data_IF_565604455276
#
_entry.id   IF_565604455276
#
_cell.length_a   1.000
_cell.length_b   1.000
_cell.length_c   1.000
_cell.angle_alpha   90.00
_cell.angle_beta   90.00
_cell.angle_gamma   90.00
#
_symmetry.space_group_name_H-M   'P 1'
#
loop_
_entity.id
_entity.type
_entity.pdbx_description
1 polymer ?
#
# COMPACT_ATOMS: atom_id res chain seq x y z
N UNK A 1 21.90 -28.19 30.18
CA UNK A 1 22.72 -28.12 29.03
C UNK A 1 21.68 -27.53 28.07
N UNK A 2 21.78 -26.05 28.06
CA UNK A 2 20.41 -25.56 27.04
C UNK A 2 21.15 -25.45 25.59
N UNK A 3 20.72 -25.89 24.63
CA UNK A 3 20.45 -26.84 23.47
C UNK A 3 20.37 -25.05 23.09
N UNK A 4 21.53 -24.68 22.71
CA UNK A 4 21.61 -23.25 21.72
C UNK A 4 20.80 -23.31 20.50
N UNK A 5 19.57 -22.55 20.83
CA UNK A 5 19.03 -22.99 19.66
C UNK A 5 20.01 -22.35 17.88
N UNK A 6 19.96 -23.01 16.95
CA UNK A 6 20.49 -22.91 15.86
C UNK A 6 20.02 -21.71 15.53
N UNK A 7 21.01 -20.22 14.79
CA UNK A 7 20.68 -19.12 14.18
C UNK A 7 19.98 -19.28 13.05
N UNK A 8 18.25 -19.34 13.63
CA UNK A 8 17.21 -18.83 12.50
C UNK A 8 17.60 -18.25 11.41
N UNK A 9 17.87 -18.57 10.20
CA UNK A 9 18.09 -17.75 9.50
C UNK A 9 17.12 -16.30 8.64
N UNK A 10 17.52 -14.79 8.80
CA UNK A 10 16.62 -13.67 8.56
C UNK A 10 15.65 -14.08 7.46
N UNK A 11 14.75 -13.55 8.22
CA UNK A 11 13.23 -13.34 7.71
C UNK A 11 13.57 -12.79 6.52
N UNK A 12 13.31 -13.37 5.43
CA UNK A 12 13.31 -11.92 3.94
C UNK A 12 11.96 -11.55 3.80
N UNK A 13 11.82 -9.93 3.75
CA UNK A 13 11.28 -9.27 3.52
C UNK A 13 11.25 -7.95 2.89
N UNK A 14 9.85 -8.00 1.85
CA UNK A 14 10.00 -6.53 1.32
C UNK A 14 9.22 -5.38 1.61
N UNK A 15 9.29 -4.29 1.55
CA UNK A 15 8.59 -3.25 1.92
C UNK A 15 9.02 -2.39 1.41
N UNK A 16 8.11 -1.05 1.19
CA UNK A 16 8.80 0.16 0.22
C UNK A 16 9.82 1.25 0.79
N UNK A 17 10.45 1.82 0.42
CA UNK A 17 11.46 3.24 1.18
C UNK A 17 10.03 3.85 1.87
N UNK A 18 9.10 4.01 1.58
CA UNK A 18 8.33 5.31 2.08
C UNK A 18 8.05 5.61 3.35
N UNK A 19 8.08 6.82 3.92
CA UNK A 19 7.58 6.89 5.54
C UNK A 19 7.10 6.09 6.26
N UNK A 20 5.78 5.73 5.92
CA UNK A 20 5.01 5.09 6.29
C UNK A 20 5.41 3.87 6.45
N UNK A 21 6.13 3.17 5.42
CA UNK A 21 6.38 1.48 6.22
C UNK A 21 7.80 1.75 6.82
N UNK A 22 8.91 2.73 6.26
CA UNK A 22 9.89 2.75 7.28
C UNK A 22 9.46 3.00 8.51
N UNK A 23 8.77 3.90 8.84
CA UNK A 23 7.82 4.55 10.10
C UNK A 23 7.68 2.40 11.09
N UNK A 24 6.45 2.02 10.67
CA UNK A 24 5.78 0.85 10.59
C UNK A 24 6.86 -0.37 10.90
N UNK A 25 8.53 -0.69 10.42
CA UNK A 25 8.94 -1.49 10.55
C UNK A 25 10.01 -1.08 11.05
N UNK A 26 10.06 0.22 11.55
CA UNK A 26 11.90 0.80 11.88
C UNK A 26 12.46 -0.22 13.09
N UNK A 27 11.08 -0.86 14.18
CA UNK A 27 11.60 -1.19 15.83
C UNK A 27 11.92 -2.51 15.51
N UNK A 28 11.20 -3.29 14.71
CA UNK A 28 11.36 -4.29 13.65
C UNK A 28 12.86 -4.39 13.31
N UNK A 29 12.78 -3.62 12.47
CA UNK A 29 14.43 -4.26 11.55
C UNK A 29 15.78 -3.78 12.26
N UNK A 30 15.21 -3.02 12.92
CA UNK A 30 16.36 -2.59 13.97
C UNK A 30 16.77 -3.62 15.41
N UNK A 31 15.66 -4.46 15.23
CA UNK A 31 15.91 -5.61 16.42
C UNK A 31 15.77 -5.02 17.82
N UNK A 32 14.62 -4.03 18.00
CA UNK A 32 14.27 -3.04 18.84
C UNK A 32 12.83 -3.85 19.30
N UNK A 33 12.29 -4.80 18.64
CA UNK A 33 11.27 -5.63 19.09
C UNK A 33 11.78 -6.88 19.79
N UNK A 34 11.71 -7.12 20.98
CA UNK A 34 12.20 -8.47 21.69
C UNK A 34 11.46 -9.52 21.33
N UNK A 35 12.12 -10.75 20.68
CA UNK A 35 11.40 -12.10 20.65
C UNK A 35 11.22 -11.94 19.22
N UNK A 36 10.88 -10.90 18.36
CA UNK A 36 10.70 -11.04 16.85
C UNK A 36 11.97 -11.72 15.91
N UNK A 37 11.68 -11.88 14.94
CA UNK A 37 12.79 -12.87 13.98
C UNK A 37 13.30 -11.79 13.23
N UNK A 38 15.14 -11.86 13.59
CA UNK A 38 15.77 -10.97 12.55
C UNK A 38 15.13 -10.97 11.17
N UNK A 39 15.38 -9.51 10.39
CA UNK A 39 14.98 -9.14 8.92
C UNK A 39 16.36 -9.05 8.06
N UNK A 40 15.92 -9.79 6.95
CA UNK A 40 16.92 -9.47 5.83
C UNK A 40 15.35 -8.13 4.63
N UNK A 41 15.99 -7.16 5.10
CA UNK A 41 15.30 -5.93 4.36
C UNK A 41 15.11 -5.90 2.95
N UNK A 42 14.55 -6.01 1.45
CA UNK A 42 14.86 -5.30 0.28
C UNK A 42 13.59 -4.34 0.48
N UNK A 43 14.03 -3.38 0.07
CA UNK A 43 13.52 -1.86 -0.78
C UNK A 43 13.18 -1.95 -1.68
N UNK A 44 11.61 -2.08 -2.29
CA UNK A 44 11.02 -2.53 -3.28
C UNK A 44 9.70 -1.29 -3.15
N UNK A 45 9.26 -0.87 -4.97
CA UNK A 45 7.93 -0.07 -5.15
C UNK A 45 7.11 -1.79 -5.38
N UNK A 46 6.30 -1.12 -5.05
CA UNK A 46 4.31 -1.70 -4.73
C UNK A 46 4.12 -2.26 -5.84
N UNK A 47 4.51 -1.83 -7.30
CA UNK A 47 4.45 -2.92 -7.95
C UNK A 47 5.85 -3.55 -8.43
N UNK A 48 6.67 -3.41 -7.94
CA UNK A 48 7.73 -4.76 -7.95
C UNK A 48 7.39 -5.78 -7.10
N UNK A 49 6.86 -5.48 -5.53
CA UNK A 49 6.77 -6.16 -4.19
C UNK A 49 5.23 -7.31 -5.08
N UNK A 50 4.62 -6.52 -5.62
CA UNK A 50 3.38 -7.44 -6.05
C UNK A 50 3.48 -8.32 -7.05
N UNK A 51 4.49 -8.42 -8.10
CA UNK A 51 5.13 -9.40 -8.96
C UNK A 51 5.87 -9.92 -8.21
N UNK A 52 6.64 -9.71 -7.15
CA UNK A 52 7.30 -11.04 -6.01
C UNK A 52 6.39 -11.68 -5.28
N UNK A 53 5.43 -11.49 -5.10
CA UNK A 53 4.07 -11.63 -4.41
C UNK A 53 3.24 -13.18 -5.74
N UNK A 54 2.95 -12.59 -6.58
CA UNK A 54 2.87 -13.41 -7.57
C UNK A 54 3.50 -14.84 -7.76
N UNK A 55 4.82 -14.49 -8.06
CA UNK A 55 5.96 -15.38 -7.73
C UNK A 55 6.32 -15.98 -6.94
N UNK A 56 5.62 -16.06 -5.65
CA UNK A 56 5.68 -16.58 -4.31
C UNK A 56 7.33 -16.35 -3.84
N UNK A 57 8.12 -15.33 -4.11
CA UNK A 57 9.26 -14.67 -3.58
C UNK A 57 8.82 -14.33 -1.86
N UNK A 58 10.19 -14.50 -1.09
CA UNK A 58 10.38 -13.80 -0.12
C UNK A 58 8.94 -14.56 0.91
N UNK A 59 9.77 -14.10 2.19
CA UNK A 59 8.76 -14.91 3.12
C UNK A 59 7.12 -13.68 3.67
N UNK A 60 7.69 -12.30 4.17
CA UNK A 60 6.78 -11.40 4.23
C UNK A 60 7.04 -10.49 2.99
N UNK A 61 5.96 -9.88 2.68
CA UNK A 61 5.68 -8.39 1.69
C UNK A 61 4.86 -7.84 2.28
N UNK A 62 5.10 -6.13 1.95
CA UNK A 62 4.31 -5.21 1.77
C UNK A 62 3.57 -5.16 0.01
N UNK A 63 2.20 -5.69 -0.02
CA UNK A 63 1.78 -5.45 -1.21
C UNK A 63 0.61 -4.38 -1.67
N UNK A 64 -0.14 -4.65 -3.05
CA UNK A 64 -1.35 -3.84 -3.01
C UNK A 64 -2.28 -4.90 -2.53
N UNK A 65 -3.54 -4.00 -1.58
CA UNK A 65 -4.34 -5.44 -1.53
C UNK A 65 -5.77 -5.64 -2.85
N UNK A 66 -5.11 -5.18 -3.73
CA UNK A 66 -5.73 -5.19 -5.14
C UNK A 66 -5.29 -6.72 -5.50
N UNK A 67 -4.15 -7.34 -4.96
CA UNK A 67 -3.30 -8.68 -5.61
C UNK A 67 -3.69 -9.26 -4.56
N UNK A 68 -4.34 -9.81 -3.56
CA UNK A 68 -4.30 -10.62 -2.81
C UNK A 68 -5.60 -12.01 -3.31
N UNK A 69 -6.69 -10.92 -4.44
CA UNK A 69 -7.41 -12.31 -4.98
C UNK A 69 -6.20 -13.44 -5.59
N UNK A 70 -5.13 -13.04 -6.03
CA UNK A 70 -4.45 -13.68 -6.92
C UNK A 70 -2.82 -14.87 -6.28
N UNK A 71 -2.78 -13.80 -4.59
CA UNK A 71 -1.79 -15.04 -4.08
C UNK A 71 -2.03 -15.39 -2.87
N UNK A 72 -3.48 -15.28 -2.32
CA UNK A 72 -3.92 -16.20 -0.79
C UNK A 72 -3.88 -17.38 -0.73
N UNK A 73 -3.79 -17.89 -1.87
CA UNK A 73 -3.32 -19.46 -1.55
C UNK A 73 -2.17 -19.83 -1.17
N UNK A 74 -0.89 -18.97 -1.63
CA UNK A 74 0.62 -19.13 -0.99
C UNK A 74 0.75 -18.39 0.09
N UNK A 75 0.03 -16.94 0.34
CA UNK A 75 0.09 -16.44 1.54
C UNK A 75 -1.08 -15.99 2.49
N UNK A 76 -0.77 -16.09 3.73
CA UNK A 76 -1.98 -15.31 4.14
C UNK A 76 -2.08 -13.70 4.72
N UNK A 77 -2.60 -12.61 4.73
CA UNK A 77 -2.96 -11.56 5.05
C UNK A 77 -2.83 -11.10 6.10
N UNK A 78 -1.59 -10.67 6.78
CA UNK A 78 -1.38 -10.50 7.88
C UNK A 78 -2.64 -9.07 8.84
N UNK A 79 -3.02 -9.29 9.83
CA UNK A 79 -4.40 -8.53 10.60
C UNK A 79 -3.43 -6.92 10.81
N UNK A 80 -2.41 -6.58 10.51
CA UNK A 80 -1.55 -5.11 10.62
C UNK A 80 -0.26 -4.90 9.78
N UNK A 81 -0.41 -3.86 9.89
CA UNK A 81 1.24 -3.12 9.12
C UNK A 81 0.61 -2.68 8.07
N UNK A 82 -0.36 -2.98 7.37
CA UNK A 82 -0.85 -2.57 6.16
C UNK A 82 -1.41 -0.94 6.50
N UNK A 83 -1.66 -0.17 5.14
CA UNK A 83 -2.03 0.86 5.38
C UNK A 83 -3.33 0.72 4.52
N UNK A 84 -4.93 1.43 5.20
CA UNK A 84 -5.80 1.40 4.53
C UNK A 84 -6.57 2.53 6.07
N UNK A 85 -7.16 3.52 5.18
CA UNK A 85 -7.91 4.25 6.04
C UNK A 85 -9.21 5.30 5.27
N UNK A 86 -9.20 6.39 6.03
CA UNK A 86 -9.78 7.54 5.54
C UNK A 86 -9.27 9.10 4.57
N UNK A 87 -9.56 9.57 3.50
CA UNK A 87 -8.91 10.57 3.13
C UNK A 87 -7.59 10.36 2.80
N UNK A 88 -7.47 9.06 2.08
CA UNK A 88 -5.95 8.59 1.95
C UNK A 88 -6.11 7.82 0.18
N UNK A 89 -6.71 8.49 0.01
CA UNK A 89 -7.00 7.86 -1.85
C UNK A 89 -6.00 8.56 -2.96
N UNK A 90 -5.78 7.66 -3.98
CA UNK A 90 -5.31 8.18 -5.07
C UNK A 90 -6.24 9.65 -5.61
N UNK A 91 -4.75 10.20 -6.51
CA UNK A 91 -5.44 11.32 -7.17
C UNK A 91 -5.44 11.30 -8.67
N UNK A 92 -6.06 11.82 -9.42
CA UNK A 92 -5.82 11.94 -10.73
C UNK A 92 -5.65 13.48 -10.68
N UNK A 93 -4.39 13.81 -11.32
CA UNK A 93 -3.76 15.18 -11.40
C UNK A 93 -3.66 15.62 -12.93
N UNK A 94 -3.79 16.63 -12.87
CA UNK A 94 -3.77 17.29 -14.42
C UNK A 94 -3.28 18.86 -14.45
N UNK A 95 -2.89 18.86 -16.05
CA UNK A 95 -2.16 20.72 -16.12
C UNK A 95 -3.12 21.52 -15.78
N UNK A 96 -4.44 21.63 -15.89
CA UNK A 96 -5.73 22.47 -15.66
C UNK A 96 -7.14 21.94 -15.61
N UNK A 97 -8.13 22.66 -15.52
CA UNK A 97 -9.75 21.75 -15.58
C UNK A 97 -10.10 21.39 -16.68
N UNK A 98 -10.56 20.27 -16.93
CA UNK A 98 -11.03 19.19 -17.56
C UNK A 98 -11.35 17.69 -17.72
N UNK A 99 -11.90 17.44 -18.71
CA UNK A 99 -12.34 15.99 -18.55
C UNK A 99 -11.51 14.94 -19.02
N UNK A 100 -11.29 13.39 -18.44
CA UNK A 100 -10.57 12.57 -19.34
C UNK A 100 -11.46 12.03 -20.75
N UNK A 101 -12.33 12.39 -21.03
CA UNK A 101 -13.06 11.41 -22.30
C UNK A 101 -11.76 11.34 -23.02
N UNK A 102 -11.56 9.93 -23.82
CA UNK A 102 -10.17 10.10 -24.62
C UNK A 102 -8.89 10.32 -24.50
N UNK A 103 -8.69 10.52 -23.02
CA UNK A 103 -7.68 11.34 -22.49
C UNK A 103 -6.57 10.16 -22.23
N UNK A 104 -5.14 10.38 -22.50
CA UNK A 104 -4.18 9.55 -22.25
C UNK A 104 -3.77 10.03 -20.38
N UNK A 105 -3.70 8.68 -20.10
CA UNK A 105 -3.36 8.82 -18.54
C UNK A 105 -2.63 7.59 -18.11
N UNK A 106 -1.35 8.37 -17.42
CA UNK A 106 -0.12 7.69 -16.62
C UNK A 106 -0.82 6.97 -15.00
N UNK A 107 -0.19 5.64 -15.14
CA UNK A 107 -0.83 4.80 -14.07
C UNK A 107 0.97 4.40 -13.05
N UNK A 108 0.87 4.15 -12.10
CA UNK A 108 2.46 3.41 -11.30
C UNK A 108 2.02 1.89 -11.71
N UNK A 109 1.00 1.26 -11.46
CA UNK A 109 0.85 -0.14 -12.21
C UNK A 109 -0.23 -0.46 -12.78
N UNK A 110 -0.60 -1.28 -13.31
CA UNK A 110 -1.37 -2.23 -13.46
C UNK A 110 -1.94 -2.95 -12.48
N UNK A 111 -1.36 -3.31 -11.72
CA UNK A 111 -1.62 -4.65 -10.27
C UNK A 111 -1.77 -3.86 -8.93
N UNK A 112 -2.27 -1.98 -8.94
CA UNK A 112 -2.09 -1.69 -7.94
C UNK A 112 -3.70 -1.24 -6.99
N UNK A 113 -3.58 -0.98 -6.24
CA UNK A 113 -5.31 -0.90 -5.52
C UNK A 113 -5.33 0.66 -5.75
N UNK A 114 -4.33 1.49 -6.24
CA UNK A 114 -4.63 3.05 -7.07
C UNK A 114 -5.24 2.70 -8.12
N UNK A 115 -4.60 2.24 -9.33
CA UNK A 115 -5.47 1.44 -10.32
C UNK A 115 -6.83 1.14 -10.32
N UNK A 116 -6.98 0.09 -9.44
CA UNK A 116 -8.36 -0.82 -9.07
C UNK A 116 -9.14 0.61 -8.93
N UNK A 117 -8.87 1.19 -8.37
CA UNK A 117 -10.15 2.50 -7.83
C UNK A 117 -10.42 3.34 -8.80
N UNK A 118 -9.12 3.78 -9.25
CA UNK A 118 -9.47 4.44 -10.55
C UNK A 118 -10.14 4.13 -11.64
N UNK A 119 -10.01 2.42 -12.57
CA UNK A 119 -10.75 2.14 -13.04
C UNK A 119 -12.13 1.68 -12.29
N UNK A 120 -12.49 1.89 -11.21
CA UNK A 120 -13.92 1.58 -10.78
C UNK A 120 -14.75 3.12 -10.80
N UNK A 121 -13.95 4.40 -10.47
CA UNK A 121 -14.11 5.17 -10.96
C UNK A 121 -14.26 5.92 -12.26
N UNK A 122 -13.40 5.78 -13.09
CA UNK A 122 -13.73 6.01 -14.29
C UNK A 122 -14.65 5.33 -15.03
N UNK A 123 -15.26 3.97 -14.68
CA UNK A 123 -16.67 3.17 -14.85
C UNK A 123 -17.98 4.30 -14.62
N UNK A 124 -17.63 4.67 -13.29
CA UNK A 124 -18.81 5.53 -12.67
C UNK A 124 -19.31 6.64 -13.38
N UNK A 125 -17.87 7.14 -13.62
CA UNK A 125 -18.01 8.78 -13.78
C UNK A 125 -17.55 9.06 -15.60
N UNK A 126 -17.04 8.68 -15.99
CA UNK A 126 -16.59 9.07 -17.27
C UNK A 126 -17.02 8.12 -18.82
N UNK A 127 -17.77 9.29 -19.16
CA UNK A 127 -18.74 8.60 -20.23
C UNK A 127 -17.72 7.86 -21.29
N UNK A 128 -18.03 6.76 -22.09
CA UNK A 128 -16.75 6.17 -23.35
C UNK A 128 -15.42 5.87 -22.37
N UNK A 129 -15.21 6.37 -21.64
CA UNK A 129 -13.80 5.47 -20.76
C UNK A 129 -12.46 7.47 -21.02
N UNK A 130 -11.56 6.65 -20.54
CA UNK A 130 -10.27 7.17 -20.70
C UNK A 130 -9.79 6.54 -22.28
N UNK A 131 -9.11 7.36 -23.07
CA UNK A 131 -8.41 7.17 -24.14
C UNK A 131 -7.40 5.97 -23.97
N UNK A 132 -5.96 6.33 -23.65
CA UNK A 132 -4.62 5.20 -22.96
C UNK A 132 -4.22 5.42 -22.14
N UNK A 133 -3.58 3.81 -21.62
CA UNK A 133 -3.03 3.64 -20.28
C UNK A 133 -1.52 3.73 -20.48
N UNK A 134 -1.02 4.96 -19.67
CA UNK A 134 0.58 4.58 -19.51
C UNK A 134 0.93 4.40 -18.58
N UNK A 135 1.81 2.93 -18.66
CA UNK A 135 2.51 2.39 -16.96
C UNK A 135 3.51 3.10 -16.82
N UNK A 136 4.22 3.96 -15.99
CA UNK A 136 5.24 4.64 -15.79
C UNK A 136 5.62 4.59 -14.36
N UNK A 137 7.25 4.59 -13.81
CA UNK A 137 7.05 4.66 -12.44
C UNK A 137 6.64 5.92 -11.44
N UNK A 138 6.22 6.13 -10.86
CA UNK A 138 5.48 6.98 -9.65
C UNK A 138 6.28 8.47 -9.93
N UNK A 139 7.00 8.64 -9.70
CA UNK A 139 7.89 9.49 -9.52
C UNK A 139 8.05 10.65 -11.20
N UNK A 140 7.74 9.48 -11.94
CA UNK A 140 7.86 10.14 -13.60
C UNK A 140 6.27 11.06 -13.71
N UNK A 141 5.64 10.45 -13.24
CA UNK A 141 4.09 10.91 -13.35
C UNK A 141 3.73 12.54 -13.50
N UNK A 142 4.24 12.83 -12.36
CA UNK A 142 3.91 14.09 -11.99
C UNK A 142 4.63 15.13 -13.40
N UNK A 143 6.32 14.93 -13.29
CA UNK A 143 6.63 15.54 -14.37
C UNK A 143 5.84 15.47 -16.10
N UNK A 144 5.28 14.44 -16.30
CA UNK A 144 5.13 13.83 -17.43
C UNK A 144 3.67 14.11 -17.32
N UNK A 145 3.03 14.77 -16.48
CA UNK A 145 1.65 15.56 -16.86
C UNK A 145 1.83 16.82 -17.16
N UNK A 146 3.26 17.69 -16.38
CA UNK A 146 3.20 19.13 -15.95
C UNK A 146 3.76 19.20 -17.74
N UNK A 147 4.80 18.51 -17.70
CA UNK A 147 5.52 18.66 -19.24
C UNK A 147 4.25 17.99 -20.73
N UNK A 148 2.93 17.70 -20.61
CA UNK A 148 2.22 17.38 -21.22
C UNK A 148 2.32 16.16 -22.33
N UNK A 149 3.53 15.44 -21.65
CA UNK A 149 3.78 14.23 -22.40
C UNK A 149 2.56 13.22 -22.04
N UNK A 150 1.53 13.20 -21.08
CA UNK A 150 0.37 12.49 -20.93
C UNK A 150 -0.74 13.86 -20.57
N UNK A 151 -1.67 13.20 -20.55
CA UNK A 151 -3.10 14.68 -20.23
C UNK A 151 -3.40 14.56 -18.85
N UNK A 152 -3.12 13.22 -17.85
CA UNK A 152 -3.27 13.10 -16.93
C UNK A 152 -2.57 12.33 -16.11
N UNK A 153 -2.67 12.10 -14.73
CA UNK A 153 -1.77 10.98 -14.19
C UNK A 153 -2.03 10.64 -12.49
N UNK A 154 -2.40 9.23 -12.08
CA UNK A 154 -2.88 8.49 -11.22
C UNK A 154 -1.75 9.03 -10.34
N UNK A 155 -1.54 9.52 -8.92
CA UNK A 155 -0.47 9.41 -8.10
C UNK A 155 -1.07 9.14 -6.79
N UNK A 156 0.40 8.72 -6.08
CA UNK A 156 -0.24 8.02 -5.07
C UNK A 156 1.26 8.73 -3.69
N UNK A 157 1.41 8.10 -2.76
CA UNK A 157 2.30 8.48 -1.56
C UNK A 157 2.33 9.85 -1.68
N UNK A 158 3.63 10.37 -1.13
CA UNK A 158 3.62 11.93 -1.40
C UNK A 158 3.14 13.23 -2.08
N UNK A 159 3.03 12.53 -3.16
CA UNK A 159 2.43 13.54 -4.73
C UNK A 159 1.02 14.19 -4.29
N UNK A 160 0.42 13.21 -3.32
CA UNK A 160 -1.03 14.38 -2.49
C UNK A 160 -0.29 15.81 -1.82
N UNK A 161 0.53 15.72 -1.59
CA UNK A 161 0.97 16.88 -0.72
C UNK A 161 2.04 18.20 -1.23
N UNK A 162 2.82 17.78 -2.88
CA UNK A 162 3.56 18.07 -3.30
C UNK A 162 3.18 18.55 -5.11
N UNK A 163 1.84 18.09 -5.48
CA UNK A 163 1.86 18.17 -6.92
C UNK A 163 1.35 19.72 -6.83
N UNK A 164 1.17 20.53 -5.98
CA UNK A 164 0.70 21.96 -6.20
C UNK A 164 2.25 22.36 -7.05
N UNK A 165 3.42 22.30 -6.31
CA UNK A 165 4.51 22.51 -6.65
C UNK A 165 4.52 22.24 -8.02
N UNK A 166 4.43 21.04 -8.26
CA UNK A 166 4.50 21.03 -10.41
C UNK A 166 3.64 21.53 -10.63
N UNK A 167 2.91 22.84 -10.07
CA UNK A 167 1.42 23.18 -10.66
C UNK A 167 0.58 22.97 -11.54
N UNK A 168 0.35 21.52 -10.66
CA UNK A 168 -1.34 20.55 -11.57
C UNK A 168 -2.14 20.66 -10.16
N UNK A 169 -3.33 20.46 -11.31
CA UNK A 169 -4.77 20.35 -10.50
C UNK A 169 -5.35 18.89 -10.04
N UNK A 170 -5.60 18.88 -8.84
CA UNK A 170 -6.52 17.72 -8.65
C UNK A 170 -7.95 17.57 -9.17
N UNK A 171 -7.85 16.92 -10.22
CA UNK A 171 -9.18 16.13 -10.84
C UNK A 171 -10.15 15.62 -9.97
N UNK A 172 -9.35 14.67 -9.53
CA UNK A 172 -10.02 13.73 -8.54
C UNK A 172 -9.70 13.25 -7.67
N UNK A 173 -10.28 12.45 -6.51
CA UNK A 173 -9.91 12.04 -5.41
C UNK A 173 -10.47 10.65 -5.39
N UNK A 174 -9.29 9.54 -5.29
CA UNK A 174 -10.39 8.20 -5.87
C UNK A 174 -11.04 7.41 -4.34
N UNK A 175 -10.20 8.78 -3.21
CA UNK A 175 -10.42 8.12 -1.83
C UNK A 175 -11.75 9.02 -1.47
N UNK A 176 -12.06 10.35 -2.31
CA UNK A 176 -13.59 10.68 -1.77
C UNK A 176 -14.23 9.95 -2.19
N UNK A 177 -14.11 9.97 -3.84
CA UNK A 177 -15.22 9.36 -4.25
C UNK A 177 -15.76 7.55 -3.97
N UNK A 178 -14.74 7.00 -3.44
CA UNK A 178 -15.18 5.66 -2.81
C UNK A 178 -15.70 5.98 -1.25
N UNK A 179 -15.56 6.68 -0.30
CA UNK A 179 -16.39 6.49 0.90
C UNK A 179 -17.21 7.84 0.34
N UNK A 180 -17.79 8.37 -1.07
CA UNK A 180 -19.02 9.22 -0.44
C UNK A 180 -19.95 7.90 -1.39
N UNK A 181 -19.54 6.74 -1.72
CA UNK A 181 -20.33 6.00 -2.81
C UNK A 181 -20.66 4.54 -1.85
N UNK A 182 -19.76 3.98 -0.92
CA UNK A 182 -19.55 3.10 -0.25
C UNK A 182 -19.84 3.22 1.52
N UNK A 183 -19.64 4.53 2.03
CA UNK A 183 -19.01 4.44 3.32
C UNK A 183 -17.85 3.71 3.95
N UNK A 184 -16.90 3.07 3.11
CA UNK A 184 -15.72 2.32 3.68
C UNK A 184 -14.87 3.01 3.50
N UNK A 185 -13.65 2.62 4.23
CA UNK A 185 -12.27 3.12 4.13
C UNK A 185 -11.11 2.41 3.25
N UNK A 186 -10.27 2.69 2.41
CA UNK A 186 -10.09 2.54 1.22
C UNK A 186 -8.64 1.82 1.54
N UNK A 187 -8.13 -0.04 1.11
CA UNK A 187 -7.78 -0.53 1.79
C UNK A 187 -6.67 0.01 0.43
N UNK A 188 -5.23 0.36 0.83
CA UNK A 188 -4.18 0.29 -0.28
C UNK A 188 -3.37 -0.46 0.03
N UNK A 189 -2.26 -0.63 0.56
CA UNK A 189 -1.01 -1.56 1.20
C UNK A 189 -1.66 -3.03 2.22
N UNK A 190 -1.32 -3.88 1.88
CA UNK A 190 -1.68 -5.27 2.80
C UNK A 190 -0.03 -5.19 3.21
N UNK A 191 0.16 -6.35 3.84
CA UNK A 191 0.78 -7.13 4.51
C UNK A 191 0.59 -8.48 4.59
N UNK A 192 1.20 -9.50 3.46
CA UNK A 192 0.41 -10.86 3.05
C UNK A 192 2.49 -11.66 4.03
N UNK A 193 2.38 -12.74 4.34
CA UNK A 193 3.21 -13.72 4.75
C UNK A 193 3.20 -15.53 4.08
N UNK A 194 4.13 -16.09 3.82
CA UNK A 194 3.92 -17.12 3.43
C UNK A 194 3.20 -18.41 4.09
N UNK A 195 2.07 -18.90 4.00
CA UNK A 195 1.47 -20.17 5.05
C UNK A 195 2.35 -21.37 5.31
N UNK A 196 3.10 -21.39 4.32
CA UNK A 196 4.51 -22.23 4.64
C UNK A 196 4.88 -22.31 5.95
N UNK A 197 5.11 -20.78 6.79
CA UNK A 197 5.76 -20.53 8.02
C UNK A 197 4.96 -20.75 9.20
N UNK A 198 3.83 -21.39 8.76
CA UNK A 198 2.85 -21.90 9.83
C UNK A 198 2.17 -21.23 10.75
N UNK A 199 1.04 -21.28 11.37
CA UNK A 199 0.22 -20.11 12.30
C UNK A 199 0.90 -19.97 13.05
N UNK A 200 1.91 -20.70 14.17
CA UNK A 200 2.51 -20.08 15.59
C UNK A 200 3.31 -18.86 14.52
N UNK A 201 4.33 -19.28 13.70
CA UNK A 201 4.81 -17.97 13.32
C UNK A 201 4.07 -16.82 12.65
N UNK A 202 3.38 -17.50 11.82
CA UNK A 202 2.53 -15.84 11.13
C UNK A 202 1.26 -15.24 12.44
N UNK A 203 1.21 -15.68 13.66
CA UNK A 203 1.16 -14.97 14.66
C UNK A 203 2.19 -14.14 15.07
N UNK A 204 3.14 -14.70 15.77
CA UNK A 204 4.07 -14.08 16.04
C UNK A 204 4.82 -12.97 15.39
N UNK A 205 4.36 -12.93 13.75
CA UNK A 205 4.92 -12.01 13.31
C UNK A 205 3.95 -11.22 13.04
N UNK A 206 2.62 -11.21 13.34
CA UNK A 206 1.52 -10.42 13.53
C UNK A 206 1.92 -9.54 14.88
N UNK A 207 2.26 -10.21 15.92
CA UNK A 207 2.68 -9.57 17.09
C UNK A 207 3.85 -8.72 16.97
N UNK A 208 5.01 -9.47 16.58
CA UNK A 208 6.50 -8.58 16.11
C UNK A 208 6.12 -6.84 15.32
N UNK A 209 5.33 -7.12 14.68
CA UNK A 209 4.23 -5.93 13.65
C UNK A 209 3.88 -5.08 14.62
N UNK A 210 2.46 -5.54 15.13
CA UNK A 210 1.92 -4.42 16.09
C UNK A 210 2.89 -4.21 17.08
N UNK A 211 4.05 -4.68 17.76
CA UNK A 211 4.98 -3.79 18.75
C UNK A 211 6.02 -3.15 18.24
N UNK A 212 6.27 -3.33 17.21
CA UNK A 212 6.62 -1.94 15.83
C UNK A 212 6.30 -1.18 15.75
N UNK A 213 5.03 -1.10 15.78
CA UNK A 213 4.20 0.04 15.38
C UNK A 213 3.60 0.48 16.71
N UNK A 214 3.67 0.26 17.60
CA UNK A 214 3.57 1.19 19.08
C UNK A 214 4.98 1.19 19.80
N UNK A 215 5.92 0.82 19.47
CA UNK A 215 7.42 1.52 19.68
C UNK A 215 7.36 2.53 18.78
N UNK A 216 7.08 3.20 17.39
CA UNK A 216 7.03 3.89 16.79
C UNK A 216 6.26 5.08 17.03
N UNK A 217 4.70 4.64 17.34
CA UNK A 217 3.97 6.03 17.79
C UNK A 217 4.24 6.15 19.33
N UNK A 218 4.82 5.53 20.09
CA UNK A 218 5.66 5.85 21.14
C UNK A 218 6.49 6.58 21.77
N UNK A 219 7.51 6.69 20.46
CA UNK A 219 8.28 7.46 20.20
C UNK A 219 8.61 7.90 18.89
N UNK A 220 8.12 8.82 18.12
CA UNK A 220 8.30 8.89 16.67
C UNK A 220 9.57 8.91 16.40
N UNK A 221 10.18 10.04 17.04
CA UNK A 221 11.72 10.94 16.70
C UNK A 221 12.81 9.39 16.96
N UNK A 222 12.81 8.28 17.35
CA UNK A 222 13.10 6.89 17.56
C UNK A 222 13.44 6.75 16.14
N UNK A 223 12.25 6.66 15.35
CA UNK A 223 12.41 6.25 13.81
C UNK A 223 12.65 7.63 12.19
N UNK A 224 12.50 8.34 13.19
CA UNK A 224 12.80 9.47 12.21
C UNK A 224 14.57 9.56 11.92
N UNK A 225 15.62 8.76 11.64
CA UNK A 225 16.53 9.12 11.23
C UNK A 225 16.59 7.64 10.10
N UNK A 226 15.71 6.76 10.45
CA UNK A 226 15.26 5.68 9.27
C UNK A 226 14.31 6.21 8.42
N UNK A 227 13.41 7.05 9.15
CA UNK A 227 12.23 7.29 7.62
C UNK A 227 13.22 8.18 6.46
N UNK A 228 14.01 9.51 7.36
CA UNK A 228 14.67 9.90 6.50
C UNK A 228 15.87 9.43 5.78
N UNK A 229 16.54 8.44 6.26
CA UNK A 229 17.47 7.64 5.24
C UNK A 229 16.85 7.08 4.03
N UNK A 230 15.51 6.93 3.65
CA UNK A 230 14.80 6.12 2.54
C UNK A 230 14.30 7.32 2.27
N UNK A 231 13.43 8.18 2.43
CA UNK A 231 12.21 9.13 1.75
C UNK A 231 12.69 9.85 0.87
N UNK A 232 12.02 9.63 -0.49
CA UNK A 232 12.02 10.35 -1.66
C UNK A 232 12.32 11.88 -1.39
N UNK A 233 11.19 12.06 -0.31
CA UNK A 233 10.80 13.42 -0.45
C UNK A 233 12.06 13.70 1.42
N UNK A 234 12.49 14.93 0.81
CA UNK A 234 13.66 15.37 2.12
C UNK A 234 12.89 16.29 2.75
N UNK A 235 11.78 16.90 2.80
CA UNK A 235 10.87 17.70 3.83
C UNK A 235 10.42 17.04 4.84
N UNK A 236 10.95 16.98 6.40
CA UNK A 236 10.35 16.32 7.34
C UNK A 236 8.68 16.84 7.44
N UNK A 237 7.98 17.78 7.07
CA UNK A 237 6.62 18.42 7.01
C UNK A 237 5.75 17.28 6.22
N UNK A 238 6.34 17.04 5.07
CA UNK A 238 5.55 16.07 4.28
C UNK A 238 5.42 14.25 4.56
N UNK A 239 7.06 14.26 5.20
CA UNK A 239 7.00 12.94 5.58
C UNK A 239 6.17 12.52 7.55
N UNK A 240 5.71 13.38 8.06
CA UNK A 240 4.86 13.43 8.93
C UNK A 240 3.50 13.49 8.47
N UNK A 241 2.92 14.33 7.63
CA UNK A 241 2.19 14.15 6.89
C UNK A 241 1.82 12.86 6.24
N UNK A 242 2.91 12.13 5.60
CA UNK A 242 2.32 10.89 5.25
C UNK A 242 2.81 10.23 6.45
N UNK A 243 3.17 10.08 7.11
CA UNK A 243 3.12 8.65 8.13
C UNK A 243 1.46 9.31 9.04
N UNK A 244 1.25 10.67 9.57
CA UNK A 244 0.07 10.54 10.26
C UNK A 244 -1.66 10.30 9.14
N UNK A 245 -1.29 10.19 7.93
CA UNK A 245 -2.24 9.96 7.06
C UNK A 245 -2.79 8.25 6.91
N UNK A 246 -1.16 7.49 6.65
CA UNK A 246 -1.19 6.41 6.20
C UNK A 246 -0.83 4.98 6.97
N UNK A 247 -0.06 5.70 8.59
CA UNK A 247 -0.12 4.90 10.28
C UNK A 247 -1.29 4.69 11.08
N UNK A 248 -2.16 4.50 10.82
CA UNK A 248 -3.22 4.85 11.92
C UNK A 248 -3.76 3.64 12.82
N UNK A 249 -4.97 3.73 13.10
CA UNK A 249 -5.76 2.25 13.63
C UNK A 249 -5.80 0.96 13.12
N UNK A 250 -5.89 1.04 11.54
CA UNK A 250 -6.03 -0.01 10.70
C UNK A 250 -4.40 -0.56 10.38
N UNK A 251 -3.55 0.10 10.73
CA UNK A 251 -2.34 -0.40 10.53
C UNK A 251 -1.49 -1.75 11.91
N UNK A 252 -2.14 -0.85 13.34
CA UNK A 252 -2.42 -1.76 14.24
C UNK A 252 -3.11 -2.87 14.61
N UNK A 253 -4.66 -2.81 13.43
CA UNK A 253 -5.18 -4.10 13.48
C UNK A 253 -6.19 -3.60 13.03
N UNK A 254 -6.73 -4.66 11.38
CA UNK A 254 -7.44 -4.17 10.73
C UNK A 254 -9.03 -3.88 11.12
N UNK A 255 -9.21 -5.14 12.33
CA UNK A 255 -10.68 -4.89 12.95
C UNK A 255 -11.70 -5.56 12.17
N UNK A 256 -12.96 -5.55 12.22
CA UNK A 256 -14.09 -5.81 11.20
C UNK A 256 -14.01 -4.65 10.29
N UNK A 257 -14.50 -3.09 10.57
CA UNK A 257 -13.89 -2.65 9.24
C UNK A 257 -13.10 -2.31 8.50
N UNK A 258 -12.09 -2.77 8.44
CA UNK A 258 -10.72 -3.01 7.54
C UNK A 258 -11.09 -4.19 6.80
N UNK A 259 -11.61 -5.11 7.63
CA UNK A 259 -12.04 -6.53 6.61
C UNK A 259 -12.57 -6.02 5.97
N UNK A 260 -13.83 -5.61 6.12
CA UNK A 260 -15.15 -4.86 5.29
C UNK A 260 -14.79 -4.21 4.09
N UNK A 261 -13.59 -3.26 4.68
CA UNK A 261 -12.84 -2.63 3.23
C UNK A 261 -12.34 -3.18 2.35
N UNK A 262 -11.59 -4.62 2.57
CA UNK A 262 -10.98 -5.27 1.77
C UNK A 262 -12.27 -5.59 1.41
N UNK A 263 -13.31 -6.59 1.60
CA UNK A 263 -13.91 -7.05 0.98
C UNK A 263 -14.81 -6.55 -0.21
N UNK A 264 -15.11 -5.23 0.56
CA UNK A 264 -15.61 -4.27 -0.23
C UNK A 264 -15.42 -4.08 -1.67
N UNK A 265 -14.27 -3.71 -1.72
CA UNK A 265 -13.34 -3.27 -2.76
C UNK A 265 -13.05 -4.56 -3.74
N UNK A 266 -13.04 -5.45 -3.03
CA UNK A 266 -12.42 -6.76 -3.84
C UNK A 266 -13.92 -7.21 -4.92
N UNK A 267 -14.77 -7.19 -3.88
CA UNK A 267 -16.28 -7.48 -4.06
C UNK A 267 -16.83 -6.71 -5.56
N UNK A 268 -16.14 -5.51 -5.37
CA UNK A 268 -16.89 -4.86 -6.52
C UNK A 268 -16.27 -4.79 -7.74
N UNK A 269 -14.71 -4.71 -7.53
CA UNK A 269 -13.69 -5.05 -8.38
C UNK A 269 -13.80 -6.27 -9.04
N UNK A 270 -14.28 -7.56 -8.48
CA UNK A 270 -14.16 -8.91 -9.25
C UNK A 270 -16.03 -8.79 -9.74
N UNK A 271 -17.01 -7.78 -9.65
CA UNK A 271 -18.08 -7.77 -9.91
C UNK A 271 -17.87 -7.15 -11.48
N UNK A 272 -16.71 -6.20 -11.91
CA UNK A 272 -16.64 -5.41 -12.88
C UNK A 272 -15.46 -6.14 -13.51
N UNK A 273 -15.32 -7.58 -13.06
CA UNK A 273 -14.60 -8.77 -13.87
C UNK A 273 -12.55 -7.81 -13.85
N UNK A 274 -12.79 -7.38 -12.89
CA UNK A 274 -11.49 -6.65 -12.93
C UNK A 274 -10.00 -7.66 -11.81
N UNK A 275 -10.30 -8.36 -11.32
CA UNK A 275 -10.20 -9.19 -10.28
C UNK A 275 -10.62 -10.43 -10.06
N UNK A 276 -10.02 -11.79 -9.46
CA UNK A 276 -10.96 -12.89 -9.65
C UNK A 276 -12.07 -12.66 -8.05
N UNK A 277 -12.67 -13.33 -7.87
CA UNK A 277 -13.86 -13.15 -6.68
C UNK A 277 -13.20 -13.91 -5.90
N UNK A 278 -13.26 -13.34 -4.33
CA UNK A 278 -13.15 -13.76 -3.21
C UNK A 278 -13.56 -15.20 -2.97
N UNK A 279 -13.17 -16.14 -2.00
CA UNK A 279 -13.85 -17.42 -1.26
C UNK A 279 -14.37 -16.37 -0.23
N UNK A 280 -15.26 -16.60 0.78
CA UNK A 280 -15.91 -16.43 2.04
C UNK A 280 -14.92 -16.52 2.86
N UNK A 281 -13.87 -17.70 3.09
CA UNK A 281 -12.92 -17.59 4.20
C UNK A 281 -11.56 -16.94 3.43
N UNK A 282 -11.45 -16.56 2.31
CA UNK A 282 -10.18 -16.14 1.70
C UNK A 282 -9.54 -15.14 3.02
N UNK A 283 -10.04 -14.28 3.32
CA UNK A 283 -9.16 -13.40 4.02
C UNK A 283 -8.97 -13.74 5.74
N UNK A 284 -9.12 -14.96 5.84
CA UNK A 284 -9.13 -15.79 7.52
C UNK A 284 -7.82 -15.77 7.83
N UNK A 285 -7.84 -15.87 8.78
CA UNK A 285 -6.07 -15.24 9.81
C UNK A 285 -6.31 -16.82 10.04
N UNK A 286 -4.95 -17.42 10.05
CA UNK A 286 -5.09 -18.98 10.64
C UNK A 286 -4.38 -18.88 12.30
#
# INVERSE_FOLDING_TARGET
MTSAAEPTEPLQIAFSPCPNDTFVFDAWAHGRVPGAPALDVTFADIDITNGMAERGELDVLKVSYAVLPYVLDEYALLPCGGALGRGCGPLVLTRGPGDLTGRTVAVPSERSTAYLLFRLWAADTIPGGVGEIVVMPFHEIMPAVRDGKVDAGLVIHEARFTYQNYGLHKLADMGEHWEATTGLPIPLGAIIAKRSLGAERLNLLADSIRESVRAAWADPEASRPYVMEHAQEMDPGVADQHIGLYVNEFTADLGGDGYAAIRGLLTRAAAEGLVPALGPDALTFP
#
